data_IF_476397712110
#
_entry.id   IF_476397712110
#
_cell.length_a   1.000
_cell.length_b   1.000
_cell.length_c   1.000
_cell.angle_alpha   90.00
_cell.angle_beta   90.00
_cell.angle_gamma   90.00
#
_symmetry.space_group_name_H-M   'P 1'
#
loop_
_entity.id
_entity.type
_entity.pdbx_description
1 polymer ?
#
# COMPACT_ATOMS: atom_id res chain seq x y z
N UNK A 1 -49.28 -4.34 6.35
CA UNK A 1 -48.28 -2.92 6.37
C UNK A 1 -47.68 -2.65 7.12
N UNK A 2 -46.13 -3.17 7.59
CA UNK A 2 -45.21 -2.34 8.85
C UNK A 2 -44.32 -2.14 8.54
N UNK A 3 -44.19 -0.69 8.68
CA UNK A 3 -43.12 0.51 8.51
C UNK A 3 -41.75 0.66 8.30
N UNK A 4 -40.73 0.23 8.13
CA UNK A 4 -39.84 0.92 8.23
C UNK A 4 -38.35 0.54 8.99
N UNK A 5 -37.88 -0.41 8.81
CA UNK A 5 -36.49 -0.48 9.31
C UNK A 5 -35.91 0.55 10.01
N UNK A 6 -34.82 1.14 11.30
CA UNK A 6 -34.71 2.17 11.97
C UNK A 6 -33.51 2.82 11.32
N UNK A 7 -33.89 4.06 11.39
CA UNK A 7 -32.58 4.94 11.14
C UNK A 7 -30.99 5.02 11.78
N UNK A 8 -31.22 4.30 12.98
CA UNK A 8 -29.94 4.44 13.75
C UNK A 8 -28.79 3.09 13.02
N UNK A 9 -29.47 1.94 12.17
CA UNK A 9 -28.79 1.11 12.17
C UNK A 9 -27.79 2.02 10.20
N UNK A 10 -28.93 2.36 9.70
CA UNK A 10 -28.23 3.31 8.36
C UNK A 10 -27.14 4.31 9.31
N UNK A 11 -27.25 5.07 9.87
CA UNK A 11 -26.79 6.17 10.35
C UNK A 11 -25.26 5.71 11.13
N UNK A 12 -25.94 4.43 11.67
CA UNK A 12 -24.27 3.72 11.89
C UNK A 12 -23.41 3.42 10.82
N UNK A 13 -24.52 2.51 9.86
CA UNK A 13 -23.45 2.12 8.34
C UNK A 13 -23.18 3.39 7.95
N UNK A 14 -23.41 4.25 7.29
CA UNK A 14 -23.23 5.48 7.23
C UNK A 14 -21.97 6.34 8.04
N UNK A 15 -21.79 5.84 9.00
CA UNK A 15 -20.67 6.69 10.15
C UNK A 15 -19.76 5.65 10.01
N UNK A 16 -19.52 4.20 10.24
CA UNK A 16 -18.85 3.26 10.10
C UNK A 16 -18.30 3.52 8.80
N UNK A 17 -18.99 3.46 7.19
CA UNK A 17 -18.40 3.85 6.46
C UNK A 17 -17.67 5.28 5.80
N UNK A 18 -17.52 6.59 6.41
CA UNK A 18 -16.79 7.19 6.34
C UNK A 18 -15.52 6.85 7.35
N UNK A 19 -15.72 6.25 8.89
CA UNK A 19 -14.76 5.43 9.30
C UNK A 19 -13.76 4.42 8.64
N UNK A 20 -14.43 4.03 7.72
CA UNK A 20 -13.75 2.41 7.29
C UNK A 20 -12.83 3.73 5.76
N UNK A 21 -13.90 4.19 5.20
CA UNK A 21 -12.87 4.94 3.90
C UNK A 21 -11.85 5.81 4.55
N UNK A 22 -11.86 6.33 5.96
CA UNK A 22 -11.02 7.22 6.26
C UNK A 22 -9.85 6.30 6.65
N UNK A 23 -10.11 5.04 7.50
CA UNK A 23 -8.61 4.20 7.55
C UNK A 23 -8.14 3.66 6.15
N UNK A 24 -9.05 3.31 5.43
CA UNK A 24 -8.47 3.75 3.99
C UNK A 24 -8.05 3.96 3.51
N UNK A 25 -8.47 5.45 3.29
CA UNK A 25 -7.11 7.06 2.85
C UNK A 25 -6.38 7.00 3.62
N UNK A 26 -6.15 6.72 4.72
CA UNK A 26 -5.37 6.80 5.86
C UNK A 26 -3.97 5.34 5.20
N UNK A 27 -4.61 4.33 5.42
CA UNK A 27 -3.82 3.11 4.27
C UNK A 27 -3.16 3.31 3.17
N UNK A 28 -4.09 4.15 2.49
CA UNK A 28 -3.38 4.51 0.69
C UNK A 28 -2.77 5.63 1.11
N UNK A 29 -2.20 6.47 2.00
CA UNK A 29 -1.49 7.23 2.38
C UNK A 29 -0.26 7.00 2.71
N UNK A 30 -0.40 6.40 3.69
CA UNK A 30 1.03 5.45 4.15
C UNK A 30 1.69 4.39 3.22
N UNK A 31 0.79 3.96 2.54
CA UNK A 31 1.96 3.00 1.56
C UNK A 31 2.67 3.76 0.64
N UNK A 32 1.42 5.05 -0.09
CA UNK A 32 2.19 6.33 -1.16
C UNK A 32 3.26 6.74 -0.41
N UNK A 33 3.52 6.92 0.83
CA UNK A 33 4.19 8.06 1.36
C UNK A 33 5.80 6.80 1.04
N UNK A 34 5.35 5.39 2.27
CA UNK A 34 5.95 4.30 1.49
C UNK A 34 6.98 4.38 0.37
N UNK A 35 5.93 4.09 -0.83
CA UNK A 35 6.47 4.35 -2.00
C UNK A 35 7.47 5.36 -2.41
N UNK A 36 7.27 6.56 -2.20
CA UNK A 36 8.34 7.95 -2.40
C UNK A 36 9.49 7.62 -1.95
N UNK A 37 9.29 7.23 -0.57
CA UNK A 37 10.55 7.00 -0.25
C UNK A 37 11.33 5.79 -0.57
N UNK A 38 10.65 4.95 -0.64
CA UNK A 38 11.37 3.53 -1.09
C UNK A 38 11.67 3.55 -2.81
N UNK A 39 11.66 4.66 -3.66
CA UNK A 39 11.28 4.75 -4.64
C UNK A 39 12.41 6.12 -5.01
N UNK A 40 13.04 6.50 -4.30
CA UNK A 40 14.15 7.69 -4.59
C UNK A 40 15.53 7.16 -4.38
N UNK A 41 15.93 5.68 -3.81
CA UNK A 41 17.30 4.91 -4.73
C UNK A 41 16.97 3.94 -5.99
N UNK A 42 15.70 4.25 -6.28
CA UNK A 42 15.43 3.62 -7.10
C UNK A 42 15.78 4.50 -9.16
N UNK A 43 16.50 3.96 -10.31
CA UNK A 43 16.57 4.20 -10.85
C UNK A 43 14.95 4.64 -11.45
N UNK A 44 15.31 6.34 -12.47
CA UNK A 44 14.19 7.00 -12.76
C UNK A 44 12.97 5.83 -13.64
N UNK A 45 13.83 5.01 -14.71
CA UNK A 45 13.34 3.94 -15.45
C UNK A 45 12.43 2.87 -15.26
N UNK A 46 13.06 2.41 -13.62
CA UNK A 46 12.28 1.21 -12.96
C UNK A 46 11.26 2.37 -12.40
N UNK A 47 11.16 3.30 -11.48
CA UNK A 47 10.06 4.26 -10.79
C UNK A 47 8.82 4.22 -11.38
N UNK A 48 8.72 4.48 -12.92
CA UNK A 48 7.57 4.84 -13.70
C UNK A 48 7.02 3.59 -13.76
N UNK A 49 7.38 2.28 -13.62
CA UNK A 49 6.73 1.18 -13.95
C UNK A 49 6.38 0.53 -12.58
N UNK A 50 6.34 1.02 -11.97
CA UNK A 50 6.51 0.40 -10.21
C UNK A 50 5.15 0.82 -9.57
N UNK A 51 4.16 0.25 -9.43
CA UNK A 51 2.98 0.79 -8.33
C UNK A 51 2.93 0.02 -6.95
N UNK A 52 2.46 1.14 -6.44
CA UNK A 52 2.09 0.73 -4.82
C UNK A 52 1.63 -0.06 -4.37
N UNK A 53 1.07 -1.40 -4.10
CA UNK A 53 0.27 -2.38 -3.44
C UNK A 53 0.11 -1.81 -2.41
N UNK A 54 -1.26 -2.42 -1.72
CA UNK A 54 -1.67 -2.08 -0.31
C UNK A 54 -0.70 -2.65 0.76
N UNK A 55 -1.40 -1.68 1.88
CA UNK A 55 0.23 -1.95 2.98
C UNK A 55 -1.57 -2.71 4.18
N UNK A 56 -0.77 -4.30 4.18
CA UNK A 56 -1.53 -4.97 5.16
C UNK A 56 -0.98 -5.32 6.12
N UNK A 57 -1.66 -6.49 7.15
CA UNK A 57 -0.62 -6.67 8.69
C UNK A 57 0.34 -7.63 8.34
N UNK A 58 0.55 -8.23 7.04
CA UNK A 58 1.47 -8.81 6.66
C UNK A 58 3.09 -8.22 6.17
N UNK A 59 2.60 -7.00 5.80
CA UNK A 59 3.75 -6.55 4.80
C UNK A 59 3.13 -4.93 3.91
N UNK A 60 4.06 -4.57 3.01
CA UNK A 60 3.76 -3.77 1.66
C UNK A 60 3.89 -4.59 0.36
N UNK A 61 3.21 -4.41 -0.58
CA UNK A 61 3.55 -5.22 -1.56
C UNK A 61 3.74 -4.03 -2.76
N UNK A 62 5.25 -4.47 -3.61
CA UNK A 62 5.32 -3.77 -4.33
C UNK A 62 4.52 -4.28 -6.00
N UNK A 63 4.24 -3.85 -6.96
CA UNK A 63 3.42 -4.49 -8.11
C UNK A 63 4.93 -3.89 -9.05
N UNK A 64 5.15 -5.22 -10.01
CA UNK A 64 5.94 -5.31 -10.91
C UNK A 64 5.26 -5.64 -12.35
N UNK A 65 5.46 -4.69 -13.35
CA UNK A 65 4.68 -5.02 -14.88
C UNK A 65 5.21 -6.14 -15.48
N UNK A 66 6.39 -6.82 -14.65
CA UNK A 66 6.59 -8.41 -15.96
C UNK A 66 7.97 -8.63 -14.94
N UNK A 67 8.24 -10.02 -15.36
CA UNK A 67 9.26 -10.95 -14.56
C UNK A 67 10.85 -10.04 -14.18
N UNK A 68 11.14 -9.50 -15.20
CA UNK A 68 12.17 -8.70 -15.59
C UNK A 68 12.72 -7.53 -14.41
N UNK A 69 11.22 -6.54 -14.43
CA UNK A 69 11.55 -5.68 -13.36
C UNK A 69 11.21 -6.35 -11.58
N UNK A 70 10.67 -7.20 -12.35
CA UNK A 70 10.35 -7.99 -10.29
C UNK A 70 11.95 -8.56 -10.22
N UNK A 71 12.66 -9.57 -10.94
CA UNK A 71 13.98 -9.70 -10.11
C UNK A 71 14.78 -9.20 -9.99
N UNK A 72 14.91 -7.68 -10.44
CA UNK A 72 15.26 -6.34 -10.41
C UNK A 72 15.53 -5.67 -9.14
N UNK A 73 13.97 -5.82 -9.01
CA UNK A 73 13.44 -5.14 -7.63
C UNK A 73 13.93 -6.39 -6.32
N UNK A 74 13.82 -7.19 -6.88
CA UNK A 74 14.15 -8.87 -5.67
C UNK A 74 15.82 -7.99 -5.45
N UNK A 75 16.50 -7.86 -6.64
CA UNK A 75 18.04 -7.37 -6.07
C UNK A 75 18.49 -5.89 -5.45
N UNK A 76 17.82 -5.04 -5.61
CA UNK A 76 17.38 -4.13 -4.71
C UNK A 76 16.80 -3.82 -3.35
N UNK A 77 15.98 -5.38 -3.09
CA UNK A 77 15.15 -5.33 -2.13
C UNK A 77 15.78 -5.29 -0.43
N UNK A 78 17.11 -5.31 -0.30
CA UNK A 78 17.58 -5.27 0.72
C UNK A 78 18.10 -3.98 1.24
N UNK A 79 18.78 -3.15 -0.19
CA UNK A 79 18.34 -1.96 0.04
C UNK A 79 18.02 -0.95 0.37
N UNK A 80 16.73 -1.00 -0.24
CA UNK A 80 15.13 -0.28 -0.28
C UNK A 80 14.73 -0.65 1.46
N UNK A 81 14.92 -2.04 1.65
CA UNK A 81 14.19 -1.98 3.03
C UNK A 81 14.96 -1.49 3.88
N UNK A 82 16.74 -1.14 3.66
CA UNK A 82 17.35 -0.54 4.72
C UNK A 82 16.93 0.51 4.64
N UNK A 83 16.91 1.54 3.40
CA UNK A 83 16.31 2.95 2.94
C UNK A 83 14.87 3.35 3.99
N UNK A 84 13.89 2.25 3.81
CA UNK A 84 13.06 2.72 4.89
C UNK A 84 13.26 2.51 6.32
N UNK A 85 13.69 1.75 6.81
CA UNK A 85 14.48 1.69 8.13
C UNK A 85 14.94 3.07 8.54
N UNK A 86 15.85 3.59 7.70
CA UNK A 86 16.63 4.72 7.70
C UNK A 86 15.74 6.12 7.83
N UNK A 87 14.58 6.07 6.99
CA UNK A 87 13.42 7.02 6.81
C UNK A 87 12.36 6.78 8.06
N UNK A 88 12.72 5.60 8.97
CA UNK A 88 11.42 5.37 9.92
C UNK A 88 10.51 4.65 9.51
N UNK A 89 10.56 4.10 8.32
CA UNK A 89 9.52 3.10 8.19
C UNK A 89 9.91 2.06 8.91
N UNK A 90 9.60 1.18 9.88
CA UNK A 90 9.87 -0.15 10.50
C UNK A 90 9.72 -1.44 9.35
N UNK A 91 9.91 -2.22 10.00
CA UNK A 91 10.31 -3.64 9.64
C UNK A 91 9.10 -4.46 8.98
N UNK A 92 8.41 -3.81 8.19
CA UNK A 92 7.12 -4.33 7.15
C UNK A 92 7.94 -5.26 5.95
N UNK A 93 7.64 -6.51 6.32
CA UNK A 93 8.28 -7.12 4.78
C UNK A 93 7.14 -6.79 3.73
N UNK A 94 8.49 -6.54 2.38
CA UNK A 94 8.35 -6.08 1.63
C UNK A 94 8.15 -7.60 0.46
N UNK A 95 7.15 -7.25 0.15
CA UNK A 95 6.73 -8.44 -1.40
C UNK A 95 6.13 -8.06 -2.37
N UNK A 96 6.82 -9.14 -3.57
CA UNK A 96 6.54 -8.10 -5.16
C UNK A 96 6.07 -9.27 -5.69
N UNK A 97 5.00 -8.72 -6.28
CA UNK A 97 3.34 -9.36 -7.04
C UNK A 97 3.87 -8.62 -8.56
N UNK A 98 3.95 -9.42 -9.41
CA UNK A 98 3.64 -9.06 -11.00
C UNK A 98 2.02 -8.88 -11.16
N UNK A 99 1.67 -7.98 -11.88
CA UNK A 99 1.03 -7.18 -12.30
C UNK A 99 0.43 -7.73 -13.39
N UNK A 100 -0.88 -8.48 -13.36
CA UNK A 100 -1.77 -8.85 -14.34
C UNK A 100 -2.11 -8.07 -15.57
#
# INVERSE_FOLDING_TARGET
MATTLPPALELSKVLNEHAALQRLTQRLRESNQRFEVATRILPAALRQQLRAGPVDGEGWTLLAPNAAVAAKLRQLLPRIEQHLRDAGFGDKRIRIHLQP
#
